data_IF_224662736686
#
_entry.id   IF_224662736686
#
_cell.length_a   1.000
_cell.length_b   1.000
_cell.length_c   1.000
_cell.angle_alpha   90.00
_cell.angle_beta   90.00
_cell.angle_gamma   90.00
#
_symmetry.space_group_name_H-M   'P 1'
#
loop_
_entity.id
_entity.type
_entity.pdbx_description
1 polymer ?
#
# COMPACT_ATOMS: atom_id res chain seq x y z
N UNK A 1 -21.57 -18.04 -60.79
CA UNK A 1 -21.75 -17.92 -59.17
C UNK A 1 -22.59 -17.19 -59.00
N UNK A 2 -23.48 -17.58 -57.36
CA UNK A 2 -24.10 -16.51 -57.25
C UNK A 2 -23.68 -15.54 -56.17
N UNK A 3 -24.02 -13.95 -56.79
CA UNK A 3 -23.42 -13.30 -55.90
C UNK A 3 -24.24 -12.76 -54.39
N UNK A 4 -23.30 -13.17 -53.07
CA UNK A 4 -23.56 -13.59 -51.86
C UNK A 4 -23.04 -12.49 -51.15
N UNK A 5 -24.02 -11.73 -51.12
CA UNK A 5 -23.76 -10.94 -49.60
C UNK A 5 -24.52 -10.39 -48.63
N UNK A 6 -23.71 -10.40 -47.35
CA UNK A 6 -24.36 -10.08 -46.15
C UNK A 6 -24.38 -8.67 -45.62
N UNK A 7 -25.64 -8.19 -45.27
CA UNK A 7 -25.97 -7.10 -44.40
C UNK A 7 -26.79 -7.22 -43.30
N UNK A 8 -26.12 -6.86 -42.32
CA UNK A 8 -26.89 -7.19 -40.86
C UNK A 8 -27.40 -8.74 -40.77
N UNK A 9 -26.54 -10.18 -41.05
CA UNK A 9 -27.09 -11.06 -41.01
C UNK A 9 -27.73 -11.68 -42.27
N UNK A 10 -28.73 -10.79 -42.45
CA UNK A 10 -29.34 -10.82 -43.93
C UNK A 10 -28.59 -11.23 -45.12
N UNK A 11 -29.24 -12.70 -46.10
CA UNK A 11 -28.58 -12.76 -47.15
C UNK A 11 -28.71 -12.36 -48.37
N UNK A 12 -28.36 -10.90 -48.95
CA UNK A 12 -28.55 -10.80 -50.20
C UNK A 12 -28.25 -11.91 -51.47
N UNK A 13 -29.33 -12.85 -52.34
CA UNK A 13 -28.53 -13.51 -53.08
C UNK A 13 -29.43 -12.48 -54.78
N UNK A 14 -28.69 -13.00 -55.67
CA UNK A 14 -29.17 -12.70 -57.11
C UNK A 14 -29.55 -13.69 -57.55
N UNK A 15 -30.89 -13.70 -58.09
CA UNK A 15 -31.26 -14.66 -59.13
C UNK A 15 -31.08 -14.30 -60.79
N UNK A 16 -31.08 -15.37 -61.63
CA UNK A 16 -30.39 -15.45 -63.25
C UNK A 16 -32.01 -14.63 -63.85
N UNK A 17 -32.90 -14.45 -63.17
CA UNK A 17 -33.71 -12.97 -63.66
C UNK A 17 -33.38 -11.71 -63.95
N UNK A 18 -32.17 -11.43 -62.53
CA UNK A 18 -31.46 -10.11 -62.31
C UNK A 18 -31.95 -9.63 -61.09
N UNK A 19 -33.20 -10.37 -60.41
CA UNK A 19 -33.96 -9.84 -59.10
C UNK A 19 -33.20 -10.35 -58.03
N UNK A 20 -32.94 -9.44 -57.15
CA UNK A 20 -32.49 -9.67 -55.54
C UNK A 20 -33.29 -9.97 -54.51
N UNK A 21 -33.05 -11.23 -53.82
CA UNK A 21 -33.70 -11.73 -52.86
C UNK A 21 -32.92 -11.58 -51.08
N UNK A 22 -33.47 -10.98 -50.43
CA UNK A 22 -33.01 -10.82 -49.44
C UNK A 22 -34.09 -11.53 -48.53
N UNK A 23 -32.91 -12.52 -47.73
CA UNK A 23 -33.17 -14.06 -47.31
C UNK A 23 -32.53 -13.91 -45.51
N UNK A 24 -33.67 -14.84 -44.57
CA UNK A 24 -33.42 -14.51 -43.22
C UNK A 24 -32.23 -15.83 -43.41
N UNK A 25 -31.30 -15.49 -42.39
CA UNK A 25 -30.56 -16.66 -41.94
C UNK A 25 -30.73 -18.04 -42.19
N UNK A 26 -31.95 -18.53 -41.58
CA UNK A 26 -32.83 -19.86 -42.11
C UNK A 26 -33.12 -19.73 -43.75
N UNK A 27 -32.75 -18.83 -44.76
CA UNK A 27 -33.14 -19.01 -45.90
C UNK A 27 -34.14 -18.48 -46.55
N UNK A 28 -35.21 -18.32 -45.57
CA UNK A 28 -36.21 -18.20 -46.06
C UNK A 28 -36.32 -16.65 -46.69
N UNK A 29 -36.79 -16.28 -48.20
CA UNK A 29 -37.04 -15.12 -48.61
C UNK A 29 -38.10 -14.07 -47.53
N UNK A 30 -37.92 -12.91 -47.18
CA UNK A 30 -38.19 -12.20 -46.94
C UNK A 30 -38.40 -10.83 -47.71
N UNK A 31 -37.99 -10.55 -48.81
CA UNK A 31 -38.49 -9.56 -49.60
C UNK A 31 -37.72 -9.80 -50.52
N UNK A 32 -37.96 -9.75 -51.97
CA UNK A 32 -37.66 -9.97 -53.26
C UNK A 32 -37.86 -7.51 -53.95
N UNK A 33 -36.76 -7.59 -54.45
CA UNK A 33 -35.84 -6.28 -54.99
C UNK A 33 -35.45 -5.87 -56.71
N UNK A 34 -36.21 -5.42 -57.24
CA UNK A 34 -35.61 -5.24 -58.56
C UNK A 34 -33.72 -4.77 -58.49
N UNK A 35 -33.10 -4.14 -57.97
CA UNK A 35 -32.01 -3.93 -57.90
C UNK A 35 -31.54 -4.10 -56.26
N UNK A 36 -29.86 -4.19 -56.45
CA UNK A 36 -29.43 -4.31 -55.27
C UNK A 36 -28.96 -3.41 -54.11
N UNK A 37 -29.44 -2.12 -54.55
CA UNK A 37 -29.92 -1.11 -53.55
C UNK A 37 -30.64 -0.75 -52.82
N UNK A 38 -32.18 -1.19 -53.58
CA UNK A 38 -32.86 -1.77 -52.77
C UNK A 38 -33.17 -3.09 -51.96
N UNK A 39 -32.11 -3.87 -52.31
CA UNK A 39 -32.10 -4.98 -51.76
C UNK A 39 -31.65 -4.49 -49.91
N UNK A 40 -30.41 -3.98 -50.38
CA UNK A 40 -29.55 -3.53 -49.25
C UNK A 40 -29.95 -2.43 -48.34
N UNK A 41 -30.67 -1.45 -49.02
CA UNK A 41 -31.72 -0.32 -48.19
C UNK A 41 -33.28 -0.94 -47.42
N UNK A 42 -33.35 -1.88 -48.10
CA UNK A 42 -34.39 -2.57 -47.00
C UNK A 42 -34.18 -3.97 -46.22
N UNK A 43 -32.82 -4.16 -46.33
CA UNK A 43 -32.06 -4.95 -45.63
C UNK A 43 -31.26 -4.15 -44.00
N UNK A 44 -31.14 -3.37 -44.18
CA UNK A 44 -30.67 -2.43 -43.13
C UNK A 44 -32.00 -1.38 -42.76
N UNK A 45 -32.69 -1.31 -43.17
CA UNK A 45 -34.03 -0.71 -42.44
C UNK A 45 -34.82 -1.79 -41.56
N UNK A 46 -34.73 -2.96 -42.20
CA UNK A 46 -35.73 -4.20 -41.38
C UNK A 46 -34.91 -4.91 -40.23
N UNK A 47 -33.49 -4.35 -39.88
CA UNK A 47 -33.22 -5.11 -38.62
C UNK A 47 -33.70 -5.64 -37.57
N UNK A 48 -35.14 -5.88 -37.67
CA UNK A 48 -36.29 -6.84 -37.05
C UNK A 48 -35.65 -8.16 -37.24
N UNK A 49 -35.50 -8.55 -38.81
CA UNK A 49 -35.41 -9.72 -39.31
C UNK A 49 -33.52 -10.31 -39.26
N UNK A 50 -32.85 -9.46 -38.75
CA UNK A 50 -31.93 -10.01 -37.98
C UNK A 50 -32.06 -10.92 -36.54
N UNK A 51 -31.40 -11.76 -36.67
CA UNK A 51 -31.49 -12.69 -35.20
C UNK A 51 -31.39 -11.83 -33.98
N UNK A 52 -32.53 -11.80 -33.16
CA UNK A 52 -32.40 -10.92 -31.73
C UNK A 52 -31.04 -11.23 -30.76
N UNK A 53 -30.27 -10.72 -30.76
CA UNK A 53 -29.71 -11.23 -29.31
C UNK A 53 -29.84 -12.27 -28.75
N UNK A 54 -29.61 -13.44 -28.33
CA UNK A 54 -29.97 -14.11 -27.47
C UNK A 54 -30.20 -13.58 -25.78
N UNK A 55 -30.86 -13.78 -25.54
CA UNK A 55 -31.52 -13.75 -23.76
C UNK A 55 -30.06 -13.98 -23.32
N UNK A 56 -30.09 -12.61 -22.36
CA UNK A 56 -28.35 -13.00 -21.12
C UNK A 56 -28.57 -13.99 -20.33
N UNK A 57 -28.39 -15.27 -20.05
CA UNK A 57 -28.57 -16.41 -19.31
C UNK A 57 -27.76 -15.38 -17.64
N UNK A 58 -28.49 -16.10 -16.58
CA UNK A 58 -28.54 -15.64 -14.90
C UNK A 58 -26.85 -15.70 -14.88
N UNK A 59 -26.20 -17.52 -15.41
CA UNK A 59 -24.74 -17.19 -15.23
C UNK A 59 -24.11 -16.28 -15.39
N UNK A 60 -24.42 -15.80 -16.89
CA UNK A 60 -23.65 -14.83 -17.84
C UNK A 60 -23.73 -13.65 -16.88
N UNK A 61 -24.53 -12.91 -16.56
CA UNK A 61 -24.92 -12.08 -15.63
C UNK A 61 -23.95 -12.15 -14.15
N UNK A 62 -24.01 -13.21 -13.40
CA UNK A 62 -22.90 -14.08 -12.38
C UNK A 62 -21.68 -13.33 -12.71
N UNK A 63 -21.23 -14.44 -14.45
CA UNK A 63 -19.86 -14.05 -14.00
C UNK A 63 -19.67 -12.50 -14.73
N UNK A 64 -20.56 -11.71 -15.22
CA UNK A 64 -20.31 -10.53 -15.16
C UNK A 64 -19.90 -9.40 -14.08
N UNK A 65 -21.22 -10.09 -13.10
CA UNK A 65 -20.58 -9.12 -11.82
C UNK A 65 -19.31 -9.44 -10.92
N UNK A 66 -18.74 -11.00 -11.61
CA UNK A 66 -17.39 -11.25 -10.91
C UNK A 66 -16.29 -10.66 -11.24
N UNK A 67 -16.27 -10.51 -12.15
CA UNK A 67 -15.41 -10.46 -13.29
C UNK A 67 -15.14 -9.46 -14.10
N UNK A 68 -16.43 -8.39 -14.55
CA UNK A 68 -16.33 -7.00 -15.23
C UNK A 68 -15.87 -5.72 -14.83
N UNK A 69 -14.35 -5.79 -15.27
CA UNK A 69 -13.94 -4.66 -14.44
C UNK A 69 -12.37 -5.17 -13.65
N UNK A 70 -12.32 -6.45 -13.61
CA UNK A 70 -10.91 -7.27 -13.31
C UNK A 70 -10.24 -8.14 -14.80
N UNK A 71 -10.96 -8.24 -15.37
CA UNK A 71 -11.06 -8.86 -17.03
C UNK A 71 -11.04 -8.04 -17.82
N UNK A 72 -10.06 -8.03 -19.20
CA UNK A 72 -10.26 -7.09 -19.93
C UNK A 72 -11.58 -7.35 -20.72
N UNK A 73 -12.33 -6.75 -21.22
CA UNK A 73 -14.03 -7.11 -21.89
C UNK A 73 -13.52 -8.02 -22.97
N UNK A 74 -12.79 -8.02 -23.76
CA UNK A 74 -12.37 -8.61 -24.86
C UNK A 74 -12.04 -10.28 -24.63
N UNK A 75 -11.39 -10.36 -23.44
CA UNK A 75 -11.23 -11.55 -22.75
C UNK A 75 -13.22 -12.34 -21.98
N UNK A 76 -13.37 -11.35 -21.13
CA UNK A 76 -15.01 -11.45 -21.36
C UNK A 76 -16.16 -11.90 -22.16
N UNK A 77 -15.82 -11.60 -23.84
CA UNK A 77 -16.42 -11.62 -24.59
C UNK A 77 -16.15 -12.56 -25.32
N UNK A 78 -15.03 -13.09 -25.22
CA UNK A 78 -14.72 -14.40 -26.09
C UNK A 78 -14.93 -16.02 -25.17
N UNK A 79 -14.89 -15.58 -24.14
CA UNK A 79 -15.55 -16.56 -22.96
C UNK A 79 -16.98 -17.02 -23.21
N UNK A 80 -17.99 -15.70 -22.79
CA UNK A 80 -19.50 -15.48 -23.20
C UNK A 80 -19.71 -15.61 -24.19
N UNK A 81 -19.23 -15.60 -25.35
CA UNK A 81 -19.42 -15.58 -26.70
C UNK A 81 -20.35 -14.83 -27.03
N UNK A 82 -20.20 -13.66 -26.47
CA UNK A 82 -21.02 -12.37 -26.79
C UNK A 82 -19.65 -11.34 -27.81
N UNK A 83 -20.54 -10.01 -28.25
CA UNK A 83 -19.85 -8.90 -28.81
C UNK A 83 -19.41 -8.27 -27.06
N UNK A 84 -18.32 -7.43 -27.42
CA UNK A 84 -17.78 -6.29 -26.45
C UNK A 84 -19.12 -5.26 -26.16
N UNK A 85 -19.09 -4.80 -27.03
CA UNK A 85 -20.24 -3.94 -27.43
C UNK A 85 -22.25 -4.42 -26.48
N UNK A 86 -22.13 -5.80 -26.93
CA UNK A 86 -22.91 -6.00 -26.16
C UNK A 86 -22.84 -6.63 -24.66
N UNK A 87 -21.70 -6.73 -23.79
CA UNK A 87 -21.34 -6.70 -22.90
C UNK A 87 -21.44 -5.53 -21.93
N UNK A 88 -21.07 -4.37 -22.73
CA UNK A 88 -20.79 -2.76 -22.30
C UNK A 88 -22.33 -2.64 -22.27
N UNK A 89 -23.29 -2.88 -22.75
CA UNK A 89 -24.81 -2.03 -22.93
C UNK A 89 -25.57 -3.12 -21.86
N UNK A 90 -25.15 -4.31 -21.58
CA UNK A 90 -25.66 -5.15 -20.29
C UNK A 90 -25.43 -4.85 -19.33
N UNK A 91 -23.85 -4.31 -19.03
CA UNK A 91 -23.48 -4.29 -17.97
C UNK A 91 -24.30 -2.94 -17.26
N UNK A 92 -23.78 -2.26 -18.28
CA UNK A 92 -25.02 -0.50 -17.82
C UNK A 92 -26.33 -0.94 -17.71
N UNK A 93 -27.12 -1.07 -18.69
CA UNK A 93 -28.52 -1.49 -18.59
C UNK A 93 -29.20 -2.07 -17.33
N UNK A 94 -28.53 -3.18 -17.26
CA UNK A 94 -29.23 -4.08 -16.64
C UNK A 94 -28.67 -4.30 -14.76
N UNK A 95 -27.68 -4.36 -15.11
CA UNK A 95 -26.44 -4.24 -13.71
C UNK A 95 -26.07 -3.38 -13.06
N UNK A 96 -26.23 -1.90 -13.72
CA UNK A 96 -26.05 -0.34 -13.47
C UNK A 96 -24.69 -0.45 -12.99
N UNK A 97 -23.68 -1.76 -13.47
CA UNK A 97 -21.98 -1.55 -13.68
C UNK A 97 -21.84 -0.97 -14.67
N UNK A 98 -21.22 0.21 -14.61
CA UNK A 98 -20.36 0.60 -15.55
C UNK A 98 -18.99 0.56 -15.70
N UNK A 99 -18.34 -0.22 -16.81
CA UNK A 99 -17.05 -0.03 -16.99
C UNK A 99 -16.36 1.21 -16.31
N UNK A 100 -15.54 0.88 -14.98
CA UNK A 100 -15.24 2.27 -14.82
C UNK A 100 -13.99 2.46 -15.72
N UNK A 101 -14.59 3.84 -16.09
CA UNK A 101 -13.31 4.14 -17.18
C UNK A 101 -11.83 4.01 -16.30
N UNK A 102 -11.14 3.37 -17.11
CA UNK A 102 -9.63 3.85 -16.59
C UNK A 102 -9.18 4.99 -16.34
N UNK A 103 -10.09 6.23 -17.00
CA UNK A 103 -9.80 7.83 -16.31
C UNK A 103 -10.80 7.67 -15.02
N UNK A 104 -10.13 8.52 -14.60
CA UNK A 104 -10.72 9.10 -13.11
C UNK A 104 -10.84 10.78 -13.25
N UNK A 105 -11.83 11.18 -12.96
CA UNK A 105 -11.90 12.87 -12.89
C UNK A 105 -10.50 13.23 -11.50
N UNK A 106 -10.09 14.42 -11.21
CA UNK A 106 -9.84 14.70 -10.31
C UNK A 106 -10.21 14.33 -8.90
N UNK A 107 -12.16 14.70 -8.81
CA UNK A 107 -12.65 14.47 -8.07
C UNK A 107 -13.04 12.85 -7.99
N UNK A 108 -12.82 11.92 -8.39
CA UNK A 108 -12.89 10.50 -8.35
C UNK A 108 -11.65 10.02 -7.65
N UNK A 109 -11.09 10.23 -8.31
CA UNK A 109 -9.51 10.19 -7.47
C UNK A 109 -9.30 10.22 -6.05
N UNK A 110 -9.78 11.59 -6.35
CA UNK A 110 -9.52 12.23 -4.43
C UNK A 110 -10.40 11.37 -3.55
N UNK A 111 -11.60 11.16 -3.95
CA UNK A 111 -12.48 10.42 -3.34
C UNK A 111 -12.18 8.78 -2.54
N UNK A 112 -11.38 8.14 -3.95
CA UNK A 112 -10.84 6.81 -3.92
C UNK A 112 -9.70 6.87 -3.36
N UNK A 113 -8.88 8.17 -3.22
CA UNK A 113 -7.79 8.24 -2.38
C UNK A 113 -7.88 8.94 -0.87
N UNK A 114 -8.74 9.40 -0.81
CA UNK A 114 -9.15 9.37 0.83
C UNK A 114 -8.93 11.10 1.23
N UNK A 115 -8.73 11.76 0.08
CA UNK A 115 -8.49 13.01 0.00
C UNK A 115 -9.20 14.15 -0.11
N UNK A 116 -9.29 15.43 0.69
CA UNK A 116 -10.45 16.25 1.04
C UNK A 116 -10.94 16.98 -0.33
N UNK A 117 -9.64 17.24 -0.51
CA UNK A 117 -10.25 18.17 -2.16
C UNK A 117 -9.11 18.01 -2.86
N UNK A 118 -9.55 17.64 -4.33
CA UNK A 118 -9.63 17.81 -5.79
C UNK A 118 -8.36 17.95 -6.52
N UNK A 119 -8.25 19.70 -6.00
CA UNK A 119 -7.30 20.55 -6.31
C UNK A 119 -6.19 20.07 -6.17
N UNK A 120 -5.70 19.49 -4.78
CA UNK A 120 -4.68 18.39 -4.48
C UNK A 120 -3.90 17.24 -5.35
N UNK A 121 -5.00 16.67 -5.79
CA UNK A 121 -4.90 15.99 -7.50
C UNK A 121 -4.35 16.42 -8.23
N UNK A 122 -4.83 17.91 -8.79
CA UNK A 122 -4.33 18.78 -9.81
C UNK A 122 -3.25 19.35 -9.52
N UNK A 123 -2.62 19.60 -8.00
CA UNK A 123 -1.54 20.03 -7.70
C UNK A 123 -0.27 18.77 -7.60
N UNK A 124 -0.92 17.52 -7.68
CA UNK A 124 0.01 16.19 -7.95
C UNK A 124 0.49 16.35 -9.58
N UNK A 125 -0.25 16.31 -10.13
CA UNK A 125 -0.03 16.57 -11.79
C UNK A 125 0.86 18.06 -12.09
N UNK A 126 0.23 19.09 -11.28
CA UNK A 126 1.27 20.49 -12.08
C UNK A 126 2.74 20.19 -11.04
N UNK A 127 3.28 19.47 -9.82
CA UNK A 127 4.25 18.75 -9.93
C UNK A 127 5.09 17.17 -10.20
N UNK A 128 4.51 17.23 -11.38
CA UNK A 128 4.80 15.73 -12.37
C UNK A 128 5.23 14.55 -11.44
N UNK A 129 4.19 14.81 -10.40
CA UNK A 129 4.12 13.29 -9.45
C UNK A 129 3.01 12.34 -10.16
N UNK A 130 1.97 12.80 -10.68
CA UNK A 130 0.93 12.15 -11.13
C UNK A 130 0.53 12.36 -13.05
N UNK A 131 1.04 12.00 -14.11
CA UNK A 131 0.10 11.88 -15.10
C UNK A 131 -0.91 12.18 -15.47
N UNK A 132 -1.78 13.09 -16.18
CA UNK A 132 -3.17 13.61 -16.25
C UNK A 132 -3.33 14.25 -17.54
N UNK A 133 -4.47 14.15 -19.08
CA UNK A 133 -5.04 15.08 -19.56
C UNK A 133 -6.05 15.75 -19.05
N UNK A 134 -5.95 17.15 -19.97
CA UNK A 134 -7.10 17.64 -19.74
C UNK A 134 -8.27 17.21 -19.90
N UNK A 135 -9.62 16.96 -19.78
CA UNK A 135 -10.84 16.35 -20.65
C UNK A 135 -11.15 17.91 -21.99
N UNK A 136 -11.73 17.38 -23.01
CA UNK A 136 -12.08 18.37 -24.05
C UNK A 136 -13.38 19.54 -23.20
N UNK A 137 -13.87 19.11 -22.39
CA UNK A 137 -15.02 19.76 -21.80
C UNK A 137 -14.77 20.42 -20.39
N UNK A 138 -15.51 21.65 -20.09
CA UNK A 138 -15.01 22.32 -18.84
C UNK A 138 -16.21 22.30 -17.69
N UNK A 139 -16.04 22.42 -17.19
CA UNK A 139 -17.13 22.40 -15.52
C UNK A 139 -16.90 23.85 -14.97
N UNK A 140 -17.74 24.68 -15.65
CA UNK A 140 -17.51 26.31 -14.87
C UNK A 140 -16.65 26.78 -16.15
N UNK A 141 -15.63 27.72 -15.63
CA UNK A 141 -14.53 28.16 -16.01
C UNK A 141 -13.48 27.23 -16.04
N UNK A 142 -13.49 26.50 -15.48
CA UNK A 142 -12.34 25.42 -15.62
C UNK A 142 -12.49 23.93 -15.90
N UNK A 143 -10.85 23.88 -16.82
CA UNK A 143 -10.86 22.42 -17.52
C UNK A 143 -10.97 21.32 -16.32
N UNK A 144 -11.76 20.32 -16.98
CA UNK A 144 -11.49 19.03 -15.67
C UNK A 144 -10.53 18.39 -16.23
N UNK A 145 -9.73 17.52 -15.00
CA UNK A 145 -8.54 16.45 -15.35
C UNK A 145 -8.63 15.21 -15.48
N UNK A 146 -8.26 14.18 -16.66
CA UNK A 146 -8.56 13.10 -16.68
C UNK A 146 -7.18 12.24 -16.09
N UNK A 147 -7.21 11.03 -15.57
CA UNK A 147 -6.15 10.62 -14.72
C UNK A 147 -6.53 8.91 -15.06
N UNK A 148 -5.17 8.33 -15.60
CA UNK A 148 -5.44 6.99 -16.27
C UNK A 148 -5.45 6.19 -14.77
N UNK A 149 -6.30 4.97 -14.03
CA UNK A 149 -5.55 4.46 -13.79
C UNK A 149 -4.23 3.35 -13.36
N UNK A 150 -3.84 3.22 -14.17
CA UNK A 150 -2.56 2.84 -14.45
C UNK A 150 -1.16 4.04 -13.69
N UNK A 151 -2.00 5.22 -14.22
CA UNK A 151 -0.79 6.42 -13.59
C UNK A 151 -0.84 6.40 -12.39
N UNK A 152 -2.10 6.58 -11.91
CA UNK A 152 -2.32 6.57 -10.27
C UNK A 152 -1.70 5.06 -9.68
N UNK A 153 -1.95 4.09 -10.22
CA UNK A 153 -1.09 3.14 -9.69
C UNK A 153 0.02 3.44 -9.46
N UNK A 154 1.19 3.48 -10.57
CA UNK A 154 2.56 4.08 -10.80
C UNK A 154 2.98 5.33 -10.16
N UNK A 155 1.96 7.02 -9.65
CA UNK A 155 2.10 7.17 -8.86
C UNK A 155 2.34 6.84 -7.50
N UNK A 156 1.04 5.74 -6.78
CA UNK A 156 1.09 5.21 -6.11
C UNK A 156 1.99 4.88 -5.40
N UNK A 157 2.83 3.39 -6.12
CA UNK A 157 3.99 2.74 -5.80
C UNK A 157 4.79 3.60 -5.58
N UNK A 158 5.16 4.68 -6.65
CA UNK A 158 6.47 5.70 -6.08
C UNK A 158 6.61 6.62 -4.94
N UNK A 159 5.23 6.42 -4.95
CA UNK A 159 4.67 7.72 -3.97
C UNK A 159 3.68 7.41 -2.72
N UNK A 160 3.52 6.15 -2.11
CA UNK A 160 2.86 6.57 -1.29
C UNK A 160 2.30 7.03 -0.28
N UNK A 161 3.33 7.79 0.46
CA UNK A 161 3.35 8.77 1.33
C UNK A 161 2.50 10.10 1.30
N UNK A 162 2.45 9.85 -0.21
CA UNK A 162 1.05 10.88 -0.73
C UNK A 162 -0.45 11.14 -0.02
N UNK A 163 -0.49 9.66 0.01
CA UNK A 163 -2.20 9.30 0.44
C UNK A 163 -1.84 9.30 2.08
N UNK A 164 -2.97 9.19 2.91
CA UNK A 164 -2.87 8.68 4.52
C UNK A 164 -3.92 7.37 4.50
N UNK A 165 -2.91 6.31 5.00
CA UNK A 165 -3.93 4.91 4.63
C UNK A 165 -4.90 5.36 5.64
N UNK A 166 -5.26 6.06 7.15
CA UNK A 166 -6.07 5.93 7.73
C UNK A 166 -7.42 6.55 6.91
N UNK A 167 -7.18 7.49 5.91
CA UNK A 167 -8.23 8.17 5.31
C UNK A 167 -8.90 7.13 3.98
N UNK A 168 -7.88 6.65 3.58
CA UNK A 168 -8.63 6.08 2.37
C UNK A 168 -9.56 4.89 2.62
N UNK A 169 -10.91 5.06 1.94
CA UNK A 169 -11.65 4.04 2.00
C UNK A 169 -10.94 2.44 1.32
N UNK A 170 -11.43 1.30 2.36
CA UNK A 170 -11.55 0.07 1.79
C UNK A 170 -11.52 -0.22 0.29
N UNK A 171 -10.58 -0.56 -0.75
CA UNK A 171 -10.46 -0.70 -2.20
C UNK A 171 -8.49 -0.85 -2.87
N UNK A 172 -8.82 -1.13 -3.61
CA UNK A 172 -7.52 -1.51 -4.19
C UNK A 172 -6.33 -0.36 -4.26
N UNK A 173 -6.50 0.96 -4.12
CA UNK A 173 -5.50 1.50 -4.42
C UNK A 173 -4.77 1.68 -3.06
N UNK A 174 -5.82 1.72 -1.83
CA UNK A 174 -5.69 1.09 -0.05
C UNK A 174 -4.18 0.17 -0.34
N UNK A 175 -5.28 -0.94 -0.88
CA UNK A 175 -3.96 -2.21 -0.72
C UNK A 175 -2.45 -2.21 -1.20
N UNK A 176 -2.72 -1.26 -2.57
CA UNK A 176 -1.37 -0.69 -3.28
C UNK A 176 -0.59 -0.23 -2.01
N UNK A 177 -1.08 0.86 -1.45
CA UNK A 177 -0.38 2.03 -0.59
C UNK A 177 -0.04 1.18 0.56
N UNK A 178 -1.08 0.35 1.08
CA UNK A 178 -0.65 -0.73 2.26
C UNK A 178 0.61 -1.59 1.87
N UNK A 179 0.71 -2.11 0.90
CA UNK A 179 1.86 -3.14 0.72
C UNK A 179 3.36 -2.38 0.58
N UNK A 180 2.78 -1.34 -0.38
CA UNK A 180 4.09 -0.50 -0.21
C UNK A 180 5.01 0.24 0.91
N UNK A 181 3.90 0.51 2.10
CA UNK A 181 4.07 0.98 3.52
C UNK A 181 4.70 0.09 4.24
N UNK A 182 4.80 -1.08 3.93
CA UNK A 182 4.85 -2.67 4.85
C UNK A 182 6.12 -3.12 4.26
N UNK A 183 6.31 -2.97 3.20
CA UNK A 183 8.01 -3.32 2.55
C UNK A 183 8.82 -1.95 2.94
N UNK A 184 8.74 -0.40 3.43
CA UNK A 184 9.81 0.40 3.68
C UNK A 184 8.94 1.97 4.12
N UNK A 185 8.44 1.14 5.28
CA UNK A 185 7.83 2.18 6.17
C UNK A 185 8.26 4.12 6.10
N UNK A 186 6.98 4.60 5.82
CA UNK A 186 7.70 6.35 6.29
C UNK A 186 7.49 6.81 7.61
N UNK A 187 8.41 7.36 8.00
CA UNK A 187 8.75 8.33 9.43
C UNK A 187 7.87 9.48 8.82
N UNK A 188 7.53 10.47 10.27
CA UNK A 188 8.01 11.91 10.28
C UNK A 188 8.97 12.10 10.95
N UNK A 189 9.57 13.45 10.99
CA UNK A 189 10.41 13.69 11.74
C UNK A 189 10.62 13.52 12.63
N UNK A 190 9.46 13.42 14.13
CA UNK A 190 9.14 13.40 15.11
C UNK A 190 9.37 11.39 15.53
N UNK A 191 8.54 10.35 14.55
CA UNK A 191 8.78 9.25 14.27
C UNK A 191 10.40 8.98 14.42
N UNK A 192 10.99 9.65 13.43
CA UNK A 192 12.20 9.27 12.79
C UNK A 192 13.18 9.65 13.83
N UNK A 193 12.90 11.07 14.78
CA UNK A 193 13.66 11.31 15.95
C UNK A 193 13.65 10.53 17.13
N UNK A 194 12.16 9.81 17.51
CA UNK A 194 12.19 8.77 18.13
C UNK A 194 13.11 7.41 17.81
N UNK A 195 12.79 6.93 16.83
CA UNK A 195 13.50 6.46 15.93
C UNK A 195 15.49 5.84 16.09
N UNK A 196 15.90 7.02 15.84
CA UNK A 196 17.30 7.37 16.26
C UNK A 196 17.43 7.44 17.69
N UNK A 197 16.95 7.45 18.70
CA UNK A 197 17.08 7.68 20.26
C UNK A 197 17.04 9.53 20.34
N UNK A 198 16.90 10.47 19.52
CA UNK A 198 16.69 11.47 19.93
C UNK A 198 15.52 12.27 20.67
N UNK A 199 15.98 12.80 21.55
CA UNK A 199 14.92 14.11 22.50
C UNK A 199 13.53 14.75 21.90
N UNK A 200 13.73 14.77 20.62
CA UNK A 200 13.08 15.69 19.32
C UNK A 200 13.29 15.24 18.34
N UNK A 201 12.44 16.00 17.16
CA UNK A 201 12.71 15.85 15.66
C UNK A 201 13.48 16.87 14.85
N UNK A 202 13.84 17.82 15.75
CA UNK A 202 14.69 18.94 15.44
C UNK A 202 16.19 18.52 14.59
N UNK A 203 16.83 17.38 15.43
CA UNK A 203 17.88 17.04 15.07
C UNK A 203 17.41 16.66 13.65
N UNK A 204 16.60 15.94 13.34
CA UNK A 204 16.47 14.90 11.73
C UNK A 204 16.92 16.28 11.02
N UNK A 205 16.02 17.41 11.12
CA UNK A 205 15.58 18.85 10.07
C UNK A 205 17.52 19.23 9.78
N UNK A 206 18.36 19.07 10.85
CA UNK A 206 19.94 19.18 10.89
C UNK A 206 20.41 18.82 9.81
N UNK A 207 20.14 17.18 9.87
CA UNK A 207 20.50 16.08 9.22
C UNK A 207 20.53 16.00 7.67
N UNK A 208 18.66 16.27 7.73
CA UNK A 208 18.93 16.40 5.93
C UNK A 208 19.52 17.76 5.70
N UNK A 209 18.88 19.08 6.29
CA UNK A 209 20.17 19.93 5.35
C UNK A 209 21.54 19.77 5.57
N UNK A 210 21.86 19.10 5.83
CA UNK A 210 23.58 18.53 5.81
C UNK A 210 23.67 17.23 4.80
N UNK A 211 22.72 17.11 4.28
CA UNK A 211 22.79 16.13 3.52
C UNK A 211 23.15 14.72 3.68
N UNK A 212 23.38 14.22 5.16
CA UNK A 212 23.13 13.16 5.54
C UNK A 212 21.97 12.37 5.61
N UNK A 213 21.21 12.44 5.57
CA UNK A 213 19.82 11.81 5.90
C UNK A 213 18.56 11.90 4.72
N UNK A 214 18.83 11.17 3.57
CA UNK A 214 18.10 11.15 2.88
C UNK A 214 16.20 11.30 3.22
N UNK A 215 15.56 12.63 2.24
CA UNK A 215 14.28 13.15 3.05
C UNK A 215 13.60 13.31 2.10
N UNK A 216 12.47 13.65 1.66
CA UNK A 216 11.39 13.51 0.86
C UNK A 216 10.42 14.67 1.59
N UNK A 217 10.12 15.67 0.79
CA UNK A 217 8.78 16.71 0.96
C UNK A 217 7.61 15.65 0.92
N UNK A 218 6.81 15.84 1.64
CA UNK A 218 4.87 15.36 1.27
C UNK A 218 4.18 16.51 1.60
N UNK A 219 3.98 17.12 -0.14
CA UNK A 219 3.09 18.35 -0.25
C UNK A 219 1.71 18.30 0.95
N UNK A 220 2.37 19.56 2.11
CA UNK A 220 0.96 19.70 2.52
C UNK A 220 0.71 21.11 2.27
N UNK A 221 -0.56 21.90 2.29
CA UNK A 221 -1.03 22.75 1.90
C UNK A 221 -0.21 24.43 2.64
N UNK A 222 0.26 25.22 1.91
CA UNK A 222 0.88 26.11 2.57
C UNK A 222 2.56 26.51 2.54
N UNK A 223 3.20 25.63 1.50
CA UNK A 223 4.45 26.08 0.84
C UNK A 223 5.33 25.04 1.54
N UNK A 224 4.96 24.91 2.88
CA UNK A 224 5.80 23.93 4.05
C UNK A 224 5.70 22.72 3.82
N UNK A 225 5.46 22.20 3.13
CA UNK A 225 5.75 20.25 3.09
C UNK A 225 6.40 19.96 4.26
N UNK A 226 5.72 18.35 4.65
CA UNK A 226 6.51 18.00 6.12
C UNK A 226 7.72 17.02 4.93
N UNK A 227 8.37 16.96 6.35
CA UNK A 227 9.73 16.12 5.53
C UNK A 227 9.30 14.84 6.02
N UNK A 228 9.58 13.67 5.31
CA UNK A 228 9.02 12.33 5.57
C UNK A 228 10.18 11.82 5.55
N UNK A 229 10.79 10.28 5.81
CA UNK A 229 11.94 9.41 5.99
C UNK A 229 11.56 8.23 5.59
N UNK A 230 12.12 7.16 4.83
CA UNK A 230 12.56 6.15 4.60
C UNK A 230 13.04 5.04 6.00
N UNK A 231 12.36 4.05 6.21
CA UNK A 231 12.85 3.16 7.57
C UNK A 231 14.09 2.83 6.84
N UNK A 232 14.38 1.81 5.83
CA UNK A 232 15.68 1.31 5.38
C UNK A 232 16.92 3.30 5.29
N UNK A 233 16.47 4.21 4.67
CA UNK A 233 17.60 5.42 5.10
C UNK A 233 17.64 5.53 6.87
N UNK A 234 16.75 5.74 7.26
CA UNK A 234 16.90 5.77 8.86
C UNK A 234 17.76 4.58 9.35
N UNK A 235 18.05 3.73 9.14
CA UNK A 235 18.61 1.86 9.38
C UNK A 235 19.99 2.34 8.85
N UNK A 236 20.40 2.55 7.08
CA UNK A 236 21.63 3.06 7.06
C UNK A 236 21.89 4.31 7.97
N UNK A 237 21.18 5.14 7.96
CA UNK A 237 22.15 6.25 9.00
C UNK A 237 22.53 5.97 10.11
N UNK A 238 21.66 4.54 10.71
CA UNK A 238 22.52 4.48 11.98
C UNK A 238 23.65 3.58 11.66
N UNK A 239 23.41 2.45 11.13
CA UNK A 239 24.92 1.57 11.06
C UNK A 239 25.79 2.54 10.63
N UNK A 240 25.83 4.34 9.63
CA UNK A 240 26.85 4.70 8.74
C UNK A 240 26.63 6.08 9.69
N UNK A 241 26.88 6.01 10.93
CA UNK A 241 26.52 7.40 11.32
C UNK A 241 27.02 8.85 11.59
N UNK A 242 27.29 9.66 10.35
CA UNK A 242 28.47 10.47 10.08
C UNK A 242 28.37 11.60 11.03
N UNK A 243 27.45 11.58 12.37
CA UNK A 243 27.73 12.33 13.15
C UNK A 243 29.36 12.52 14.17
N UNK A 244 29.72 14.07 13.58
CA UNK A 244 30.70 13.83 14.51
C UNK A 244 30.79 12.96 16.34
N UNK A 245 31.95 12.17 16.48
CA UNK A 245 32.18 11.96 17.89
C UNK A 245 31.86 12.52 18.94
N UNK A 246 31.66 14.41 18.76
CA UNK A 246 31.56 15.35 19.85
C UNK A 246 30.14 15.50 20.59
N UNK A 247 29.33 14.36 19.80
CA UNK A 247 28.52 14.14 22.04
C UNK A 247 29.07 13.20 22.49
N UNK A 248 29.77 13.21 23.21
CA UNK A 248 30.28 12.68 24.73
C UNK A 248 28.98 12.83 25.52
N UNK A 249 27.83 12.63 25.31
CA UNK A 249 26.66 12.41 25.97
C UNK A 249 25.44 12.12 25.42
N UNK A 250 25.04 11.70 24.37
CA UNK A 250 24.33 11.11 24.11
C UNK A 250 24.70 9.98 23.93
N UNK A 251 24.91 8.37 24.55
CA UNK A 251 25.08 7.21 24.85
C UNK A 251 23.84 6.61 23.74
N UNK A 252 24.12 5.61 22.59
CA UNK A 252 23.20 5.20 22.16
C UNK A 252 22.67 4.32 23.35
N UNK A 253 21.28 3.73 23.49
CA UNK A 253 21.07 2.96 24.34
C UNK A 253 22.09 1.77 24.91
N UNK A 254 22.31 2.32 26.05
CA UNK A 254 23.46 1.36 26.26
C UNK A 254 23.43 0.07 26.36
N UNK A 255 24.19 -0.80 25.74
CA UNK A 255 23.69 -2.30 25.67
C UNK A 255 23.48 -2.91 27.03
N UNK A 256 22.40 -3.49 27.53
CA UNK A 256 22.25 -4.32 28.77
C UNK A 256 23.85 -4.65 29.09
N UNK A 257 24.30 -5.18 28.75
CA UNK A 257 25.87 -5.18 29.32
C UNK A 257 26.56 -4.01 29.72
N UNK A 258 26.32 -2.85 29.04
CA UNK A 258 27.31 -1.62 29.75
C UNK A 258 26.32 -1.20 30.84
N UNK A 259 24.79 -0.84 30.62
CA UNK A 259 24.09 -0.79 31.43
C UNK A 259 24.22 -1.96 33.19
N UNK A 260 24.25 -2.75 32.67
CA UNK A 260 25.09 -4.00 33.80
C UNK A 260 26.08 -3.51 34.84
N UNK A 261 27.33 -3.27 33.63
CA UNK A 261 28.49 -2.79 34.04
C UNK A 261 28.56 -1.52 34.80
N UNK A 262 27.92 -0.60 34.35
CA UNK A 262 27.93 1.03 35.45
C UNK A 262 26.90 0.36 36.42
N UNK A 263 26.18 -0.26 36.70
CA UNK A 263 25.25 -0.34 37.80
C UNK A 263 26.09 -1.46 38.63
N UNK A 264 27.27 -2.51 38.54
CA UNK A 264 27.85 -2.88 39.05
C UNK A 264 28.97 -2.13 39.81
N UNK A 265 29.77 -1.23 39.17
CA UNK A 265 30.68 -0.38 39.42
C UNK A 265 30.13 0.49 40.64
N UNK A 266 28.56 1.21 40.48
CA UNK A 266 27.88 1.65 41.34
C UNK A 266 27.69 1.12 42.40
N UNK A 267 27.11 -0.53 42.72
CA UNK A 267 27.14 -1.24 43.55
C UNK A 267 28.22 -1.52 44.60
N UNK A 268 29.78 -1.47 43.81
CA UNK A 268 30.72 -1.54 44.46
C UNK A 268 31.20 -0.18 45.05
N UNK A 269 30.87 0.76 44.78
CA UNK A 269 30.81 2.56 45.22
C UNK A 269 30.18 2.20 46.56
N UNK A 270 28.90 2.00 46.60
CA UNK A 270 27.80 1.94 47.79
C UNK A 270 28.49 0.61 48.17
N UNK A 271 29.07 0.07 48.64
CA UNK A 271 29.93 -1.24 49.27
C UNK A 271 30.63 -0.49 50.02
N UNK A 272 31.88 0.14 48.97
CA UNK A 272 32.96 0.80 49.87
C UNK A 272 32.48 2.09 50.92
N UNK A 273 31.38 2.46 50.65
CA UNK A 273 30.97 3.34 51.52
C UNK A 273 30.57 2.89 53.17
N UNK A 274 30.44 1.45 52.95
CA UNK A 274 29.29 1.05 54.01
C UNK A 274 28.02 0.70 53.60
N UNK A 275 27.21 1.09 52.69
CA UNK A 275 26.12 0.79 52.51
C UNK A 275 25.68 -0.97 52.03
N UNK A 276 25.75 -1.86 53.25
CA UNK A 276 25.37 -3.46 52.70
C UNK A 276 24.01 -3.54 52.64
N UNK A 277 23.06 -2.95 53.20
CA UNK A 277 21.59 -2.98 52.70
C UNK A 277 21.26 -3.20 50.97
N UNK A 278 22.08 -2.21 50.54
CA UNK A 278 22.16 -2.00 49.11
C UNK A 278 22.70 -3.45 48.51
N UNK A 279 23.70 -4.08 48.89
CA UNK A 279 23.85 -5.37 48.20
C UNK A 279 22.90 -6.15 48.06
N UNK A 280 22.05 -6.50 48.82
CA UNK A 280 20.78 -7.88 48.96
C UNK A 280 19.80 -6.92 47.27
N UNK A 281 19.79 -5.61 47.36
CA UNK A 281 18.94 -5.44 46.33
C UNK A 281 19.76 -5.65 45.03
N UNK A 282 21.46 -5.22 44.89
CA UNK A 282 21.92 -5.30 43.66
C UNK A 282 22.04 -6.87 43.16
N UNK A 283 22.21 -7.73 44.29
CA UNK A 283 22.28 -9.12 43.63
C UNK A 283 21.04 -9.45 43.19
N UNK A 284 20.05 -9.77 44.18
CA UNK A 284 18.72 -9.51 43.47
C UNK A 284 18.15 -9.17 41.96
N UNK A 285 18.58 -8.18 41.55
CA UNK A 285 18.35 -7.49 40.63
C UNK A 285 18.89 -8.69 39.34
N UNK A 286 20.61 -8.69 39.73
CA UNK A 286 21.68 -9.49 38.95
C UNK A 286 20.76 -10.67 38.42
N UNK A 287 20.02 -11.42 39.79
CA UNK A 287 19.83 -12.93 39.29
C UNK A 287 18.61 -12.57 38.19
N UNK A 288 17.67 -11.67 38.82
CA UNK A 288 16.54 -11.26 38.08
C UNK A 288 17.24 -11.09 36.26
N UNK A 289 18.19 -10.44 36.03
CA UNK A 289 18.22 -9.60 34.92
C UNK A 289 18.94 -11.44 34.21
N UNK A 290 19.63 -11.78 34.79
CA UNK A 290 19.84 -13.00 34.32
C UNK A 290 18.66 -14.49 33.74
N UNK A 291 17.88 -14.23 34.90
CA UNK A 291 16.78 -15.16 34.50
C UNK A 291 16.25 -14.62 33.45
N UNK A 292 15.87 -13.31 33.15
CA UNK A 292 14.91 -12.52 31.75
C UNK A 292 15.66 -12.77 30.39
N UNK A 293 17.04 -12.63 30.56
CA UNK A 293 17.87 -12.45 29.77
C UNK A 293 18.05 -14.00 28.77
N UNK A 294 17.88 -15.44 29.70
CA UNK A 294 18.68 -16.94 29.42
C UNK A 294 20.11 -16.70 28.98
N UNK A 295 20.92 -15.31 29.65
CA UNK A 295 22.22 -15.57 29.57
C UNK A 295 22.70 -15.85 31.08
N UNK A 296 23.49 -16.63 30.99
CA UNK A 296 24.14 -16.51 32.14
C UNK A 296 25.56 -15.89 32.88
N UNK A 297 24.95 -15.03 33.45
CA UNK A 297 25.90 -13.57 33.21
C UNK A 297 26.39 -13.89 34.95
N UNK A 298 27.77 -14.25 35.23
CA UNK A 298 28.56 -14.30 36.26
C UNK A 298 28.13 -13.78 37.40
N UNK A 299 27.75 -14.13 38.18
CA UNK A 299 27.47 -13.12 39.74
C UNK A 299 28.65 -12.39 40.17
N UNK A 300 28.77 -10.42 40.16
CA UNK A 300 29.89 -10.37 40.60
C UNK A 300 30.58 -10.28 41.92
N UNK A 301 29.42 -10.53 43.01
CA UNK A 301 29.82 -10.60 44.59
C UNK A 301 29.65 -12.39 44.59
N UNK A 302 29.62 -13.14 43.53
CA UNK A 302 30.02 -14.70 43.94
C UNK A 302 30.80 -14.80 45.27
N UNK A 303 32.15 -14.49 44.73
CA UNK A 303 33.18 -14.49 45.70
C UNK A 303 32.75 -14.20 47.34
N UNK A 304 32.39 -12.76 47.56
CA UNK A 304 31.72 -11.83 48.69
C UNK A 304 30.69 -12.71 49.51
N UNK A 305 29.85 -13.79 48.71
CA UNK A 305 28.73 -14.19 49.14
C UNK A 305 29.86 -15.63 50.18
N UNK A 306 30.44 -16.20 48.74
CA UNK A 306 31.26 -17.45 49.29
C UNK A 306 32.57 -17.48 50.73
N UNK A 307 33.02 -16.41 51.03
CA UNK A 307 33.72 -15.82 51.89
C UNK A 307 32.66 -15.20 53.27
N UNK A 308 31.66 -14.88 52.98
CA UNK A 308 30.55 -14.69 54.21
C UNK A 308 29.63 -15.93 54.72
N UNK A 309 29.43 -17.15 53.75
CA UNK A 309 29.43 -18.52 54.02
C UNK A 309 30.06 -19.22 54.78
N UNK A 310 31.93 -18.95 54.52
CA UNK A 310 32.51 -19.92 55.41
C UNK A 310 33.00 -18.80 56.78
N UNK A 311 32.60 -17.66 56.88
CA UNK A 311 32.92 -17.10 58.13
C UNK A 311 31.65 -17.11 59.09
N UNK A 312 30.30 -17.52 58.54
CA UNK A 312 29.26 -18.07 59.18
C UNK A 312 29.26 -19.65 59.55
N UNK A 313 30.48 -20.21 59.03
CA UNK A 313 30.31 -21.79 59.65
C UNK A 313 31.78 -21.72 60.52
N UNK A 314 32.19 -20.76 60.46
CA UNK A 314 33.73 -20.42 61.73
C UNK A 314 33.21 -20.25 62.76
N UNK A 315 32.34 -19.08 63.04
CA UNK A 315 31.38 -18.79 63.94
C UNK A 315 30.53 -19.95 64.62
N UNK A 316 29.98 -20.44 63.94
CA UNK A 316 29.17 -21.87 64.68
C UNK A 316 30.11 -22.84 65.23
N UNK A 317 31.36 -22.87 64.50
CA UNK A 317 32.14 -24.08 64.91
C UNK A 317 32.29 -23.52 66.57
N UNK A 318 32.91 -22.15 66.43
CA UNK A 318 33.77 -21.37 67.77
C UNK A 318 32.47 -21.84 68.92
N UNK A 319 31.12 -21.47 68.52
CA UNK A 319 30.27 -21.45 69.86
C UNK A 319 29.59 -22.33 70.08
N UNK A 320 29.71 -23.62 69.06
CA UNK A 320 30.04 -24.91 69.34
C UNK A 320 30.61 -26.12 70.38
N UNK A 321 32.13 -25.31 70.07
CA UNK A 321 33.33 -25.60 71.04
C UNK A 321 33.14 -24.55 72.13
N UNK A 322 32.90 -23.65 72.24
CA UNK A 322 32.12 -22.68 73.74
C UNK A 322 31.55 -23.62 74.38
N UNK A 323 30.61 -24.07 73.75
CA UNK A 323 29.42 -25.11 74.47
C UNK A 323 29.75 -26.31 75.28
N UNK A 324 30.63 -26.82 74.80
CA UNK A 324 31.34 -28.46 75.00
C UNK A 324 32.28 -28.50 76.31
N UNK A 325 32.87 -27.36 76.73
CA UNK A 325 33.39 -26.98 77.68
C UNK A 325 32.76 -26.60 78.75
#
# INVERSE_FOLDING_TARGET
MSFLKQVNRLLITRRHDGVFRVRSPLRKVLKECPTYDEAFLWAHKNRKYAKKEPVWAEWELEFLLDNYGILPAEVIARRLRRSTNSLKIICVRKLGINQRSNIYTARAAAKELGISDAKIIVAWHDKGYLKGTRAPFKYGNNYVWFFDYDDIIECLQKRPWLCNLKRMPEGYFRSIVKTEWEKDRWYDKTEAGKFLGLADGNPIYRYIKKGWLPAVRRPRGGGLGAWILRHSALAEFQLSDPRPAHRKGATLPETLDHDLAKTEEKAWHQMARGHFQMFGYWAAMHQHIAAVTNRNHRNPFQRLIEIGKEAAIAQTKDNTSANNT
#
